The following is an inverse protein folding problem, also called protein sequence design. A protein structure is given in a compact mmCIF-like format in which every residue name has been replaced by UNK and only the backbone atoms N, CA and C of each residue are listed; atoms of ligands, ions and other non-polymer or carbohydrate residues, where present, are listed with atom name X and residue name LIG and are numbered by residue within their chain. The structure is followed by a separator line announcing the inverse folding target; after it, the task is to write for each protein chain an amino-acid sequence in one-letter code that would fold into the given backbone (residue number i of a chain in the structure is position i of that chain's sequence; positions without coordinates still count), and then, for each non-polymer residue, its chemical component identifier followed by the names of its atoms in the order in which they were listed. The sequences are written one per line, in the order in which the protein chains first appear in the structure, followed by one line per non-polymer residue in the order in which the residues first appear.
data_IF_760408872842
#
_entry.id   IF_760408872842
#
_cell.length_a   1.000
_cell.length_b   1.000
_cell.length_c   1.000
_cell.angle_alpha   90.00
_cell.angle_beta   90.00
_cell.angle_gamma   90.00
#
_symmetry.space_group_name_H-M   'P 1'
#
loop_
_entity.id
_entity.type
_entity.pdbx_description
1 polymer ?
#
# COMPACT_ATOMS: atom_id res chain seq x y z
N UNK A 1 -3.52 24.32 7.52
CA UNK A 1 -4.09 25.32 8.07
C UNK A 1 -3.91 25.02 9.90
N UNK A 2 -3.87 22.94 9.82
CA UNK A 2 -3.27 22.88 11.48
C UNK A 2 -2.20 23.59 12.13
N UNK A 3 -1.10 23.75 10.94
CA UNK A 3 0.25 23.92 11.40
C UNK A 3 0.73 25.00 12.12
N UNK A 4 -0.40 26.49 11.63
CA UNK A 4 -0.60 27.81 12.26
C UNK A 4 -1.95 27.58 13.35
N UNK A 5 -2.41 26.86 13.28
CA UNK A 5 -3.28 26.97 14.60
C UNK A 5 -2.24 26.19 16.11
N UNK A 6 -1.28 24.97 15.70
CA UNK A 6 -0.46 24.49 16.43
C UNK A 6 0.46 25.43 16.93
N UNK A 7 0.99 26.02 16.21
CA UNK A 7 2.14 27.41 16.62
C UNK A 7 1.08 28.79 17.28
N UNK A 8 0.14 28.97 16.58
CA UNK A 8 -0.44 29.99 17.74
C UNK A 8 -0.89 29.72 19.29
N UNK A 9 -1.43 28.14 19.48
CA UNK A 9 -1.82 27.78 20.50
C UNK A 9 -0.57 27.30 21.51
N UNK A 10 0.36 27.03 20.75
CA UNK A 10 2.04 27.08 21.53
C UNK A 10 2.49 28.31 21.95
N UNK A 11 2.32 29.23 20.91
CA UNK A 11 2.28 30.91 21.04
C UNK A 11 1.33 31.61 22.28
N UNK A 12 0.35 31.26 22.69
CA UNK A 12 -0.59 31.26 23.36
C UNK A 12 -0.28 30.86 24.83
N UNK A 13 0.04 29.25 24.74
CA UNK A 13 0.33 29.14 26.05
C UNK A 13 1.98 29.50 26.39
N UNK A 14 2.64 29.67 25.37
CA UNK A 14 3.93 30.46 26.17
C UNK A 14 3.93 31.88 26.54
N UNK A 15 2.54 32.56 25.99
CA UNK A 15 2.14 33.68 26.47
C UNK A 15 1.70 33.74 28.27
N UNK A 16 0.48 32.99 27.82
CA UNK A 16 -0.05 32.51 29.10
C UNK A 16 1.10 32.04 30.67
N UNK A 17 1.81 31.47 29.93
CA UNK A 17 3.13 30.96 31.04
C UNK A 17 3.74 32.44 31.48
N UNK A 18 4.29 33.14 30.31
CA UNK A 18 5.14 33.92 30.78
C UNK A 18 4.24 35.48 31.62
N UNK A 19 3.33 35.10 31.28
CA UNK A 19 2.13 36.61 31.87
C UNK A 19 2.06 36.38 33.47
N UNK A 20 1.94 35.06 33.74
CA UNK A 20 1.22 34.34 35.05
C UNK A 20 3.26 34.65 35.55
N UNK A 21 3.92 34.05 34.96
CA UNK A 21 5.30 34.27 35.70
C UNK A 21 5.94 35.43 36.26
N UNK A 22 5.48 36.88 35.49
CA UNK A 22 5.23 38.03 35.60
C UNK A 22 4.40 38.62 36.69
N UNK A 23 3.05 37.93 36.60
CA UNK A 23 2.30 37.99 38.10
C UNK A 23 2.69 37.85 39.14
N UNK A 24 3.60 36.26 39.20
CA UNK A 24 3.92 35.70 40.38
C UNK A 24 5.32 36.31 41.08
N UNK A 25 5.74 36.91 40.31
CA UNK A 25 7.28 37.46 40.29
C UNK A 25 7.31 39.20 41.22
N UNK A 26 5.68 39.73 40.72
CA UNK A 26 5.64 40.93 40.97
C UNK A 26 4.54 41.20 42.35
N UNK A 27 3.64 40.01 42.60
CA UNK A 27 3.22 40.04 43.51
C UNK A 27 4.07 39.49 44.64
N UNK A 28 5.08 38.85 44.49
CA UNK A 28 5.85 38.19 45.64
C UNK A 28 6.64 39.08 45.99
N UNK A 29 7.12 39.92 44.83
CA UNK A 29 8.75 41.15 45.54
C UNK A 29 7.89 42.46 45.72
N UNK A 30 6.96 42.71 45.30
CA UNK A 30 6.48 44.01 44.80
C UNK A 30 5.13 44.35 46.35
N UNK A 31 4.36 42.86 46.14
CA UNK A 31 3.12 43.37 47.05
C UNK A 31 3.59 42.23 48.66
N UNK A 32 4.12 41.81 48.37
CA UNK A 32 5.09 40.68 49.76
C UNK A 32 3.62 39.94 50.30
N UNK A 33 2.95 39.12 49.57
CA UNK A 33 1.91 37.95 49.90
C UNK A 33 2.40 37.27 50.91
N UNK A 34 1.20 37.00 51.54
CA UNK A 34 1.84 36.19 52.80
C UNK A 34 1.07 34.57 52.10
N UNK A 35 1.85 33.63 53.45
CA UNK A 35 2.03 32.23 52.80
C UNK A 35 0.65 31.78 52.21
N UNK A 36 -0.34 32.06 52.39
CA UNK A 36 -2.09 31.26 51.93
C UNK A 36 -2.30 32.01 50.84
N UNK A 37 -1.74 33.07 50.44
CA UNK A 37 -1.52 33.59 49.08
C UNK A 37 -0.45 33.38 48.02
N UNK A 38 0.96 33.36 48.42
CA UNK A 38 1.16 31.92 47.69
C UNK A 38 0.93 31.06 47.60
N UNK A 39 0.54 30.08 48.02
CA UNK A 39 0.09 28.82 48.50
C UNK A 39 -1.20 28.74 47.64
N UNK A 40 -2.44 29.68 47.15
CA UNK A 40 -3.43 29.72 46.47
C UNK A 40 -2.45 30.07 44.87
N UNK A 41 -2.43 30.88 44.94
CA UNK A 41 -1.26 31.16 43.35
C UNK A 41 -0.75 29.99 42.98
N UNK A 42 0.45 29.06 43.85
CA UNK A 42 0.56 27.67 43.21
C UNK A 42 -0.09 27.05 42.85
N UNK A 43 -1.42 26.90 43.90
CA UNK A 43 -1.96 25.72 42.94
C UNK A 43 -2.60 25.87 41.90
N UNK A 44 -3.10 27.61 41.34
CA UNK A 44 -3.63 27.89 40.25
C UNK A 44 -2.56 27.56 39.20
N UNK A 45 -1.39 27.96 39.79
CA UNK A 45 -0.24 27.79 38.35
C UNK A 45 0.01 25.75 38.16
N UNK A 46 0.17 25.56 39.48
CA UNK A 46 -0.09 23.70 39.00
C UNK A 46 -1.25 23.55 38.02
N UNK A 47 -2.80 23.94 38.36
CA UNK A 47 -3.84 23.80 37.93
C UNK A 47 -3.59 24.16 35.97
N UNK A 48 -2.81 25.10 35.88
CA UNK A 48 -2.81 25.66 34.57
C UNK A 48 -1.91 24.46 33.52
N UNK A 49 -0.35 24.03 34.56
CA UNK A 49 0.79 23.93 34.01
C UNK A 49 -0.16 22.54 33.81
N UNK A 50 -0.65 21.82 34.65
CA UNK A 50 -1.49 20.59 34.00
C UNK A 50 -2.18 20.44 33.39
N UNK A 51 -3.36 21.28 32.94
CA UNK A 51 -4.34 21.71 31.75
C UNK A 51 -3.33 21.79 30.54
N UNK A 52 -2.60 22.66 30.43
CA UNK A 52 -1.30 22.97 29.32
C UNK A 52 -0.93 21.63 29.03
N UNK A 53 -0.40 20.76 29.83
CA UNK A 53 0.50 19.85 29.75
C UNK A 53 -0.62 18.91 28.76
N UNK A 54 -1.88 18.94 29.85
CA UNK A 54 -2.55 17.52 28.89
C UNK A 54 -3.13 17.71 27.24
N UNK A 55 -3.37 19.13 26.93
CA UNK A 55 -3.70 20.06 25.84
C UNK A 55 -2.37 19.50 25.02
N UNK A 56 -1.47 19.71 25.53
CA UNK A 56 -0.15 19.80 24.77
C UNK A 56 0.37 18.06 24.33
N UNK A 57 -0.20 17.00 24.98
CA UNK A 57 0.10 15.57 25.34
C UNK A 57 -1.01 15.05 23.94
N UNK A 58 -2.35 15.91 24.33
CA UNK A 58 -3.42 15.33 22.90
C UNK A 58 -3.07 15.99 21.60
N UNK A 59 -1.98 16.94 21.60
CA UNK A 59 -1.78 17.31 20.21
C UNK A 59 -1.03 16.41 19.67
N UNK A 60 0.24 16.46 20.58
CA UNK A 60 1.52 15.23 20.14
C UNK A 60 0.72 14.02 19.88
N UNK A 61 -0.60 13.66 20.72
CA UNK A 61 -0.94 12.52 20.54
C UNK A 61 -1.68 12.67 19.22
N UNK A 62 -2.16 13.48 18.42
CA UNK A 62 -3.18 13.11 17.77
C UNK A 62 -1.95 13.38 16.43
N UNK A 63 -0.57 14.09 16.70
CA UNK A 63 0.50 14.22 14.97
C UNK A 63 0.72 13.11 15.49
N UNK A 64 1.30 12.43 16.34
CA UNK A 64 1.84 10.93 16.13
C UNK A 64 1.12 10.51 15.81
N UNK A 65 -0.28 9.96 15.39
CA UNK A 65 -1.15 9.47 15.20
C UNK A 65 -1.18 9.73 13.49
N UNK A 66 -1.32 10.28 12.95
CA UNK A 66 -1.51 10.67 11.84
C UNK A 66 -0.17 11.01 11.24
N UNK A 67 0.78 10.95 11.57
CA UNK A 67 2.37 10.02 10.96
C UNK A 67 2.39 8.50 11.38
N UNK A 68 2.08 7.88 11.84
CA UNK A 68 2.07 6.73 11.99
C UNK A 68 0.84 6.08 11.35
N UNK A 69 -0.21 6.48 10.93
CA UNK A 69 -1.32 6.60 9.68
C UNK A 69 -0.36 6.82 8.61
N UNK A 70 0.20 7.73 8.63
CA UNK A 70 0.86 8.11 7.18
C UNK A 70 1.92 6.71 6.68
N UNK A 71 3.01 6.67 7.79
CA UNK A 71 3.73 5.94 7.77
C UNK A 71 3.54 4.02 7.60
N UNK A 72 2.24 3.83 7.56
CA UNK A 72 1.57 2.63 8.06
C UNK A 72 1.04 2.61 6.37
N UNK A 73 0.27 3.70 5.57
CA UNK A 73 -0.52 3.87 4.70
C UNK A 73 1.04 3.63 3.34
N UNK A 74 2.41 4.02 3.81
CA UNK A 74 2.98 4.23 2.63
C UNK A 74 4.02 2.78 2.45
N UNK A 75 4.31 2.43 3.95
CA UNK A 75 4.93 0.71 3.88
C UNK A 75 3.91 -0.06 2.72
N UNK A 76 2.45 -0.16 2.98
CA UNK A 76 1.29 -1.06 2.34
C UNK A 76 1.18 -0.49 0.73
N UNK A 77 1.56 1.00 0.86
CA UNK A 77 1.75 1.15 -0.90
C UNK A 77 2.78 0.29 -1.07
N UNK A 78 3.80 0.37 -0.66
CA UNK A 78 4.95 -0.02 -1.04
C UNK A 78 5.00 -1.32 -1.59
N UNK A 79 4.41 -2.29 -0.63
CA UNK A 79 4.10 -3.53 -0.96
C UNK A 79 3.20 -3.75 -1.69
N UNK A 80 2.32 -2.74 -1.97
CA UNK A 80 1.30 -3.33 -3.18
C UNK A 80 2.55 -3.18 -4.86
N UNK A 81 2.83 -2.00 -4.70
CA UNK A 81 4.12 -2.13 -5.57
C UNK A 81 5.19 -3.41 -5.64
N UNK A 82 5.57 -3.76 -5.10
CA UNK A 82 6.51 -4.70 -5.18
C UNK A 82 5.70 -6.08 -5.31
N UNK A 83 4.74 -6.44 -5.12
CA UNK A 83 3.77 -7.72 -5.40
C UNK A 83 3.51 -7.44 -6.77
N UNK A 84 3.05 -6.17 -6.96
CA UNK A 84 2.81 -5.88 -8.67
C UNK A 84 3.75 -6.53 -9.45
N UNK A 85 5.24 -5.86 -9.24
CA UNK A 85 6.41 -6.19 -9.95
C UNK A 85 6.32 -7.25 -10.14
N UNK A 86 6.19 -8.75 -9.00
CA UNK A 86 6.93 -9.53 -9.26
C UNK A 86 5.83 -10.74 -9.62
N UNK A 87 4.36 -9.69 -9.52
CA UNK A 87 3.33 -10.77 -10.66
C UNK A 87 3.44 -10.27 -12.05
N UNK A 88 4.05 -9.39 -12.58
CA UNK A 88 4.12 -8.56 -13.71
C UNK A 88 5.52 -9.37 -14.37
N UNK A 89 6.79 -9.64 -13.82
CA UNK A 89 7.30 -10.73 -14.18
C UNK A 89 7.28 -11.99 -14.68
N UNK A 90 6.15 -12.49 -13.11
CA UNK A 90 5.64 -13.61 -13.64
C UNK A 90 4.76 -14.19 -14.69
N UNK A 91 3.76 -12.86 -15.17
CA UNK A 91 2.98 -12.67 -16.26
C UNK A 91 3.98 -12.78 -17.64
N UNK A 92 4.80 -11.51 -17.49
CA UNK A 92 6.10 -12.01 -18.41
C UNK A 92 6.77 -12.62 -19.32
N UNK A 93 7.25 -13.66 -18.02
CA UNK A 93 7.93 -14.96 -18.05
C UNK A 93 6.83 -15.99 -18.74
N UNK A 94 5.78 -16.22 -18.24
CA UNK A 94 4.57 -17.11 -18.84
C UNK A 94 4.16 -16.87 -20.68
N UNK A 95 3.85 -15.87 -20.87
CA UNK A 95 3.46 -14.92 -22.37
C UNK A 95 5.27 -15.61 -23.12
N UNK A 96 6.29 -15.36 -22.72
CA UNK A 96 7.54 -15.99 -23.49
C UNK A 96 7.39 -17.30 -23.75
N UNK A 97 6.99 -18.15 -22.50
CA UNK A 97 7.21 -19.35 -22.51
C UNK A 97 6.02 -19.77 -23.52
N UNK A 98 5.14 -19.37 -23.43
CA UNK A 98 4.17 -19.40 -24.63
C UNK A 98 4.15 -19.32 -25.60
N UNK A 99 5.07 -18.43 -26.26
CA UNK A 99 5.49 -17.96 -27.25
C UNK A 99 6.54 -19.05 -27.82
N UNK A 100 7.64 -19.27 -27.05
CA UNK A 100 8.63 -20.39 -27.42
C UNK A 100 7.68 -21.69 -27.57
N UNK A 101 6.67 -22.38 -26.66
CA UNK A 101 5.81 -23.42 -27.01
C UNK A 101 5.63 -23.58 -28.30
N UNK A 102 4.81 -22.50 -28.81
CA UNK A 102 3.96 -22.30 -29.88
C UNK A 102 4.88 -22.24 -31.23
N UNK A 103 6.04 -21.76 -31.38
CA UNK A 103 7.10 -21.62 -32.37
C UNK A 103 7.93 -23.21 -32.49
N UNK A 104 7.68 -23.78 -31.27
CA UNK A 104 7.78 -25.47 -31.63
C UNK A 104 6.76 -26.46 -32.05
N UNK A 105 5.74 -26.21 -31.68
CA UNK A 105 4.26 -26.59 -32.28
C UNK A 105 4.46 -26.37 -33.55
N UNK A 106 4.60 -25.09 -34.32
CA UNK A 106 4.57 -24.79 -35.80
C UNK A 106 5.02 -25.37 -36.58
N UNK A 107 6.59 -25.73 -35.99
CA UNK A 107 8.03 -26.68 -36.74
C UNK A 107 8.81 -27.77 -35.98
N UNK A 108 7.77 -28.79 -35.75
CA UNK A 108 8.37 -29.78 -35.56
C UNK A 108 9.83 -30.54 -36.17
N UNK A 109 10.99 -30.52 -35.69
CA UNK A 109 11.93 -31.10 -36.34
C UNK A 109 12.12 -32.73 -35.36
N UNK A 110 11.71 -33.93 -35.95
CA UNK A 110 11.75 -35.07 -35.94
C UNK A 110 11.12 -35.23 -34.27
N UNK A 111 10.65 -36.44 -34.45
CA UNK A 111 9.27 -36.66 -33.73
C UNK A 111 9.34 -37.19 -32.25
N UNK A 112 11.05 -37.92 -32.11
CA UNK A 112 11.23 -38.98 -30.77
C UNK A 112 11.78 -38.44 -29.55
N UNK A 113 12.85 -37.29 -29.71
CA UNK A 113 13.08 -36.16 -28.62
C UNK A 113 12.28 -34.93 -28.32
N UNK A 114 11.94 -34.61 -29.81
CA UNK A 114 10.80 -33.50 -29.49
C UNK A 114 9.60 -33.55 -28.88
N UNK A 115 9.16 -34.62 -28.52
CA UNK A 115 7.73 -34.98 -27.89
C UNK A 115 7.98 -35.13 -26.21
N UNK A 116 9.55 -35.37 -25.66
CA UNK A 116 9.82 -35.20 -24.54
C UNK A 116 10.24 -33.85 -24.26
N UNK A 117 10.28 -32.64 -25.20
CA UNK A 117 10.97 -31.85 -25.14
C UNK A 117 9.65 -31.05 -24.94
N UNK A 118 8.46 -30.90 -25.62
CA UNK A 118 7.17 -30.80 -25.84
C UNK A 118 6.28 -31.02 -24.65
N UNK A 119 6.66 -32.06 -23.41
CA UNK A 119 6.19 -32.50 -22.26
C UNK A 119 6.63 -31.76 -21.20
N UNK A 120 7.78 -31.08 -21.60
CA UNK A 120 8.36 -30.56 -20.16
C UNK A 120 8.26 -29.24 -20.35
N UNK A 121 8.12 -28.62 -21.78
CA UNK A 121 7.54 -27.35 -22.00
C UNK A 121 6.21 -26.61 -21.22
N UNK A 122 5.48 -28.06 -21.42
CA UNK A 122 4.18 -27.93 -20.90
C UNK A 122 3.97 -28.16 -19.37
N UNK A 123 4.82 -28.64 -18.86
CA UNK A 123 5.00 -28.40 -17.45
C UNK A 123 5.86 -27.14 -16.83
N UNK A 124 6.67 -26.65 -17.62
CA UNK A 124 7.05 -25.44 -17.45
C UNK A 124 6.24 -24.22 -16.94
N UNK A 125 5.51 -24.67 -18.63
CA UNK A 125 4.28 -23.29 -18.28
C UNK A 125 3.04 -23.43 -17.42
N UNK A 126 2.82 -24.87 -16.99
CA UNK A 126 2.20 -25.28 -15.62
C UNK A 126 2.61 -24.71 -14.59
N UNK A 127 3.61 -25.10 -14.60
CA UNK A 127 4.66 -24.04 -13.17
C UNK A 127 4.79 -22.92 -13.35
N UNK A 128 4.84 -21.97 -14.53
CA UNK A 128 4.51 -20.51 -14.55
C UNK A 128 3.37 -20.16 -14.10
N UNK A 129 2.30 -20.82 -14.33
CA UNK A 129 1.29 -20.41 -14.28
C UNK A 129 0.56 -20.27 -12.79
N UNK A 130 1.59 -21.41 -12.04
CA UNK A 130 0.85 -21.72 -10.61
C UNK A 130 1.79 -20.61 -10.07
N UNK A 131 2.90 -19.85 -10.56
CA UNK A 131 3.56 -19.25 -10.02
C UNK A 131 2.45 -17.71 -10.17
N UNK A 132 2.34 -17.71 -11.06
CA UNK A 132 1.55 -16.14 -11.94
C UNK A 132 0.71 -16.25 -10.95
N UNK A 133 -0.23 -17.02 -10.93
CA UNK A 133 -1.84 -17.43 -9.96
C UNK A 133 -1.26 -17.00 -8.25
N UNK A 134 0.05 -17.54 -8.11
CA UNK A 134 0.29 -17.12 -6.57
C UNK A 134 0.47 -16.04 -6.54
N UNK A 135 1.39 -15.26 -6.92
CA UNK A 135 1.93 -13.82 -6.85
C UNK A 135 0.85 -12.83 -7.40
N UNK A 136 -0.09 -13.23 -8.01
CA UNK A 136 -1.70 -12.77 -8.27
C UNK A 136 -2.69 -11.98 -6.87
N UNK A 137 -2.13 -13.47 -5.97
CA UNK A 137 -3.05 -13.88 -5.05
C UNK A 137 -2.43 -12.77 -4.08
N UNK A 138 -0.66 -12.65 -3.83
CA UNK A 138 -0.48 -11.90 -2.99
C UNK A 138 -0.57 -10.37 -3.54
N UNK A 139 -0.58 -10.12 -4.80
CA UNK A 139 -1.05 -8.71 -5.17
C UNK A 139 -2.11 -8.66 -4.60
N UNK A 140 -3.37 -8.92 -4.53
CA UNK A 140 -4.56 -8.94 -4.73
C UNK A 140 -4.83 -8.71 -3.00
N UNK A 141 -4.18 -9.45 -2.39
CA UNK A 141 -3.71 -9.69 -0.69
C UNK A 141 -3.41 -7.76 -0.06
N UNK A 142 -1.55 -7.71 -1.09
CA UNK A 142 -1.74 -6.77 -0.74
C UNK A 142 -2.62 -5.18 -1.01
N UNK A 143 -3.21 -5.45 -1.91
CA UNK A 143 -4.35 -3.96 -2.46
C UNK A 143 -5.02 -3.74 -1.24
N UNK A 144 -5.87 -5.33 -0.93
CA UNK A 144 -6.98 -5.05 0.10
C UNK A 144 -6.49 -4.68 1.58
N UNK A 145 -5.26 -4.77 1.63
CA UNK A 145 -4.49 -4.56 3.15
C UNK A 145 -4.51 -2.86 2.84
N UNK A 146 -4.02 -2.64 1.46
CA UNK A 146 -3.51 -1.32 1.54
C UNK A 146 -5.35 -0.39 1.40
N UNK A 147 -6.02 -0.75 1.03
CA UNK A 147 -7.71 -0.10 1.00
C UNK A 147 -7.64 0.28 2.29
N UNK A 148 -7.53 -0.58 3.31
CA UNK A 148 -8.08 -0.76 4.32
C UNK A 148 -7.29 0.78 5.35
N UNK A 149 -6.20 0.46 4.62
CA UNK A 149 -5.44 1.91 5.81
C UNK A 149 -5.42 3.10 5.07
N UNK A 150 -5.50 3.17 3.63
CA UNK A 150 -5.87 4.37 2.79
C UNK A 150 -7.03 5.18 2.65
N UNK A 151 -8.31 4.27 2.51
CA UNK A 151 -9.29 4.72 2.62
C UNK A 151 -9.74 4.90 1.04
N UNK A 152 -9.01 4.53 0.03
CA UNK A 152 -8.80 4.67 -0.96
C UNK A 152 -9.61 3.17 -2.14
N UNK A 153 -10.26 2.53 -1.53
CA UNK A 153 -11.07 1.19 -2.01
C UNK A 153 -11.51 1.54 -3.70
N UNK A 154 -11.92 2.82 -3.82
CA UNK A 154 -12.37 3.39 -5.10
C UNK A 154 -11.30 3.27 -6.17
N UNK A 155 -10.31 2.85 -5.95
CA UNK A 155 -9.14 3.26 -6.99
C UNK A 155 -9.02 1.80 -8.13
N UNK A 156 -9.83 0.99 -7.66
CA UNK A 156 -9.31 -0.59 -7.84
C UNK A 156 -10.73 -1.51 -7.98
N UNK A 157 -11.46 -0.92 -7.02
CA UNK A 157 -12.81 -1.95 -6.88
C UNK A 157 -13.58 -2.58 -7.62
N UNK A 158 -13.79 -3.62 -7.80
CA UNK A 158 -14.27 -5.00 -8.88
C UNK A 158 -13.44 -4.98 -9.88
N UNK A 159 -12.05 -4.26 -9.76
CA UNK A 159 -11.34 -4.45 -11.36
C UNK A 159 -10.14 -5.93 -10.56
N UNK A 160 -10.16 -5.39 -9.38
CA UNK A 160 -9.45 -7.11 -8.74
C UNK A 160 -9.83 -8.38 -8.79
N UNK A 161 -11.17 -8.32 -9.10
CA UNK A 161 -12.20 -9.55 -8.83
C UNK A 161 -12.28 -10.06 -10.36
N UNK A 162 -12.30 -8.90 -11.61
CA UNK A 162 -12.57 -9.48 -12.46
C UNK A 162 -11.10 -9.96 -13.13
N UNK A 163 -10.10 -9.65 -12.88
CA UNK A 163 -8.42 -9.90 -12.93
C UNK A 163 -8.46 -11.26 -12.79
N UNK A 164 -9.10 -11.74 -10.88
CA UNK A 164 -8.87 -12.44 -10.68
C UNK A 164 -10.24 -13.97 -11.53
N UNK A 165 -10.77 -13.62 -11.71
CA UNK A 165 -11.57 -14.61 -12.16
C UNK A 165 -11.42 -14.82 -13.81
N UNK A 166 -10.90 -13.74 -14.45
CA UNK A 166 -10.23 -14.13 -15.64
C UNK A 166 -8.79 -15.18 -15.72
N UNK A 167 -7.43 -15.38 -14.67
CA UNK A 167 -6.78 -15.58 -14.30
C UNK A 167 -7.72 -16.99 -14.03
N UNK A 168 -8.40 -17.40 -12.71
CA UNK A 168 -9.07 -18.58 -12.78
C UNK A 168 -9.63 -19.65 -13.79
N UNK A 169 -10.15 -18.73 -14.93
CA UNK A 169 -10.53 -19.83 -15.91
C UNK A 169 -9.59 -19.48 -16.75
N UNK A 170 -8.33 -19.18 -16.82
CA UNK A 170 -6.73 -19.59 -17.56
C UNK A 170 -6.61 -21.21 -16.63
N UNK A 171 -7.70 -22.35 -17.29
CA UNK A 171 -7.30 -23.37 -16.79
C UNK A 171 -6.27 -24.58 -17.76
N UNK A 172 -5.43 -24.80 -17.36
CA UNK A 172 -4.13 -25.29 -18.02
C UNK A 172 -3.96 -26.82 -17.86
N UNK A 173 -4.96 -27.22 -16.76
CA UNK A 173 -5.10 -28.23 -16.47
C UNK A 173 -5.44 -29.31 -17.25
N UNK A 174 -5.56 -29.10 -18.28
CA UNK A 174 -6.19 -29.86 -19.54
C UNK A 174 -6.04 -30.02 -20.68
N UNK A 175 -3.84 -29.56 -20.27
CA UNK A 175 -3.07 -29.33 -21.52
C UNK A 175 -2.63 -31.24 -22.24
N UNK A 176 -2.78 -32.00 -20.74
CA UNK A 176 -2.60 -33.79 -21.41
C UNK A 176 -3.86 -34.19 -21.95
N UNK A 177 -4.79 -33.78 -22.57
CA UNK A 177 -5.55 -34.52 -23.87
C UNK A 177 -6.16 -33.87 -25.00
N UNK A 178 -6.00 -32.96 -25.62
CA UNK A 178 -6.54 -32.12 -26.27
C UNK A 178 -5.40 -31.89 -27.31
N UNK A 179 -5.27 -31.29 -28.54
CA UNK A 179 -4.75 -30.98 -29.93
C UNK A 179 -4.26 -29.81 -29.27
N UNK A 180 -2.92 -29.90 -29.15
CA UNK A 180 -2.24 -28.44 -28.73
C UNK A 180 -2.35 -27.31 -29.55
N UNK A 181 -2.56 -27.34 -30.26
CA UNK A 181 -2.90 -25.90 -31.18
C UNK A 181 -4.46 -25.06 -31.07
N UNK A 182 -5.12 -26.14 -30.66
CA UNK A 182 -6.42 -25.71 -29.65
C UNK A 182 -6.69 -25.29 -28.18
N UNK A 183 -5.18 -26.09 -27.65
CA UNK A 183 -5.01 -25.57 -26.33
C UNK A 183 -4.62 -24.06 -26.35
N UNK A 184 -3.23 -24.09 -27.35
CA UNK A 184 -2.26 -22.28 -27.08
C UNK A 184 -3.75 -21.49 -27.79
N UNK A 185 -4.20 -21.47 -28.31
CA UNK A 185 -5.41 -21.09 -29.06
C UNK A 185 -6.38 -20.21 -28.19
N UNK A 186 -6.76 -21.32 -26.83
CA UNK A 186 -7.58 -20.62 -26.34
C UNK A 186 -7.09 -20.08 -25.04
N UNK A 187 -6.03 -20.45 -24.73
CA UNK A 187 -4.83 -19.28 -24.09
C UNK A 187 -4.72 -18.34 -24.38
N UNK A 188 -4.02 -18.14 -25.16
CA UNK A 188 -4.12 -16.70 -26.19
C UNK A 188 -5.73 -15.79 -25.96
N UNK A 189 -6.54 -16.23 -26.58
CA UNK A 189 -8.04 -15.72 -26.39
C UNK A 189 -7.96 -15.22 -25.01
N UNK A 190 -7.73 -15.97 -23.62
CA UNK A 190 -7.90 -15.76 -22.21
C UNK A 190 -6.98 -14.33 -22.23
N UNK A 191 -5.53 -14.60 -22.86
CA UNK A 191 -4.75 -13.39 -22.47
C UNK A 191 -5.12 -12.35 -23.49
N UNK A 192 -5.50 -12.17 -24.27
CA UNK A 192 -6.51 -10.98 -24.90
C UNK A 192 -7.09 -10.29 -24.04
N UNK A 193 -7.76 -11.28 -23.32
CA UNK A 193 -8.79 -10.35 -22.30
C UNK A 193 -8.16 -9.80 -20.93
N UNK A 194 -6.98 -10.83 -20.50
CA UNK A 194 -6.35 -10.19 -19.20
C UNK A 194 -4.93 -8.76 -19.80
N UNK A 195 -4.66 -8.84 -20.47
CA UNK A 195 -3.60 -8.17 -20.32
C UNK A 195 -4.40 -7.02 -20.78
N UNK A 196 -5.30 -6.40 -21.08
CA UNK A 196 -5.45 -4.95 -20.66
C UNK A 196 -6.31 -4.78 -19.27
N UNK A 197 -6.78 -5.58 -18.43
CA UNK A 197 -6.73 -5.53 -17.17
C UNK A 197 -5.04 -4.89 -16.29
N UNK A 198 -3.98 -5.98 -16.64
CA UNK A 198 -2.74 -5.06 -15.88
C UNK A 198 -1.92 -4.36 -16.50
N UNK A 199 -2.05 -3.68 -17.67
CA UNK A 199 -2.18 -2.13 -18.08
C UNK A 199 -2.90 -1.33 -17.08
N UNK A 200 -4.56 -1.57 -17.49
CA UNK A 200 -5.36 -1.27 -16.21
C UNK A 200 -4.60 -0.89 -14.87
N UNK A 201 -4.16 -1.69 -14.03
CA UNK A 201 -3.19 -2.09 -12.83
C UNK A 201 -2.19 -0.86 -12.79
N UNK A 202 -1.23 -1.69 -13.80
CA UNK A 202 0.11 -0.59 -13.90
C UNK A 202 -0.35 0.96 -14.10
N UNK A 203 -0.74 1.45 -15.07
CA UNK A 203 -0.96 2.67 -14.90
C UNK A 203 -2.46 3.38 -14.44
N UNK A 204 -3.43 3.21 -13.76
CA UNK A 204 -4.27 3.88 -12.96
C UNK A 204 -4.48 3.13 -11.37
N UNK A 205 -3.08 2.49 -11.38
CA UNK A 205 -3.04 2.04 -9.78
C UNK A 205 -1.74 2.15 -9.23
N UNK A 206 -0.49 1.49 -9.77
CA UNK A 206 0.60 1.82 -9.12
C UNK A 206 1.30 2.89 -9.67
N UNK A 207 1.20 3.61 -10.78
CA UNK A 207 1.43 4.51 -10.80
C UNK A 207 0.90 5.91 -10.17
N UNK A 208 -0.05 5.90 -9.88
CA UNK A 208 -0.78 6.78 -9.36
C UNK A 208 0.05 6.62 -7.89
N UNK A 209 -0.23 5.07 -7.30
CA UNK A 209 0.56 4.93 -5.74
C UNK A 209 2.09 5.36 -5.76
N UNK A 210 3.03 5.56 -7.22
CA UNK A 210 3.87 6.01 -7.14
C UNK A 210 3.76 7.62 -6.88
N UNK A 211 3.39 7.75 -7.61
CA UNK A 211 3.31 9.70 -7.70
C UNK A 211 3.02 10.11 -6.57
N UNK A 212 2.12 9.18 -5.57
CA UNK A 212 2.04 10.04 -4.38
C UNK A 212 3.02 9.58 -3.16
N UNK A 213 3.41 8.72 -3.32
CA UNK A 213 4.77 8.64 -2.71
C UNK A 213 5.70 9.44 -2.93
N UNK A 214 5.76 10.00 -3.99
CA UNK A 214 6.88 10.91 -4.70
C UNK A 214 6.18 12.07 -4.54
N UNK A 215 5.32 12.41 -3.92
CA UNK A 215 4.58 13.50 -3.52
C UNK A 215 4.94 13.95 -2.00
N UNK A 216 4.56 12.90 -1.44
CA UNK A 216 4.58 12.86 -0.01
C UNK A 216 5.93 13.15 0.95
N UNK A 217 6.89 12.47 0.25
CA UNK A 217 8.67 12.56 0.55
C UNK A 217 9.09 14.15 0.41
#
# INVERSE_FOLDING_TARGET
MKEKLFNKLGWICLTIFSVLAAIYMIASYVFKLDSDQISVLTNLFLAFATFTAACTAVLFFTDWREQHDKSISNKFAWKVIDSFDLFDISFMNFLKSLDDLEKKIENPQSFSEELKNLDREALILLIETKSMKFNLSNFRESLRKYSVYSSKEDWYKGQEEKIYDLFLNLNLDHLEKNDSKHIISGIKSSLDKITPQIHYFEHEVIDKLINELKSKN
#
